data_IF_476096792596
#
_entry.id   IF_476096792596
#
_cell.length_a   1.000
_cell.length_b   1.000
_cell.length_c   1.000
_cell.angle_alpha   90.00
_cell.angle_beta   90.00
_cell.angle_gamma   90.00
#
_symmetry.space_group_name_H-M   'P 1'
#
loop_
_entity.id
_entity.type
_entity.pdbx_description
1 polymer ?
#
# COMPACT_ATOMS: atom_id res chain seq x y z
N UNK A 1 47.09 -24.14 -22.54
CA UNK A 1 46.65 -22.63 -22.04
C UNK A 1 46.09 -22.13 -22.72
N UNK A 2 44.71 -21.41 -22.57
CA UNK A 2 43.59 -20.63 -23.36
C UNK A 2 42.22 -21.07 -22.80
N UNK A 3 41.91 -21.19 -21.35
CA UNK A 3 40.72 -21.07 -20.64
C UNK A 3 39.81 -19.86 -21.34
N UNK A 4 39.23 -19.49 -22.80
CA UNK A 4 38.30 -18.81 -23.02
C UNK A 4 36.98 -18.74 -21.62
N UNK A 5 37.54 -17.56 -20.66
CA UNK A 5 36.05 -17.56 -19.68
C UNK A 5 35.10 -16.62 -21.15
N UNK A 6 33.93 -17.25 -21.71
CA UNK A 6 32.35 -16.53 -21.80
C UNK A 6 32.09 -15.86 -20.72
N UNK A 7 32.12 -14.91 -20.24
CA UNK A 7 31.68 -13.71 -19.90
C UNK A 7 30.08 -13.64 -20.09
N UNK A 8 29.30 -14.82 -19.41
CA UNK A 8 28.14 -14.73 -19.81
C UNK A 8 27.46 -13.43 -18.78
N UNK A 9 27.69 -12.01 -20.05
CA UNK A 9 27.15 -10.98 -19.79
C UNK A 9 25.45 -11.46 -19.92
N UNK A 10 24.69 -11.05 -18.52
CA UNK A 10 23.86 -11.43 -18.25
C UNK A 10 23.47 -9.70 -18.24
N UNK A 11 22.03 -9.69 -19.41
CA UNK A 11 21.75 -8.48 -19.69
C UNK A 11 20.76 -8.04 -18.28
N UNK A 12 21.44 -7.05 -17.85
CA UNK A 12 20.78 -7.07 -16.62
C UNK A 12 19.26 -6.43 -16.90
N UNK A 13 17.99 -7.42 -16.46
CA UNK A 13 16.62 -6.69 -16.48
C UNK A 13 16.44 -5.42 -15.98
N UNK A 14 16.00 -4.79 -16.52
CA UNK A 14 15.31 -3.22 -16.03
C UNK A 14 14.08 -3.31 -15.14
N UNK A 15 14.34 -2.62 -14.44
CA UNK A 15 13.16 -2.84 -13.27
C UNK A 15 11.78 -2.81 -13.84
N UNK A 16 10.85 -2.12 -15.09
CA UNK A 16 9.85 -1.96 -15.62
C UNK A 16 10.03 -3.46 -16.16
N UNK A 17 10.90 -4.31 -16.45
CA UNK A 17 10.42 -5.39 -16.78
C UNK A 17 10.74 -6.73 -15.77
N UNK A 18 10.84 -6.14 -14.61
CA UNK A 18 10.99 -6.93 -13.22
C UNK A 18 9.40 -7.50 -12.47
N UNK A 19 8.99 -8.83 -12.06
CA UNK A 19 7.58 -9.04 -11.24
C UNK A 19 8.16 -8.24 -10.07
N UNK A 20 6.90 -7.51 -9.49
CA UNK A 20 6.63 -7.21 -8.14
C UNK A 20 6.74 -8.44 -7.48
N UNK A 21 7.24 -8.57 -6.00
CA UNK A 21 7.24 -9.57 -5.12
C UNK A 21 5.43 -10.17 -4.70
N UNK A 22 5.35 -10.41 -4.16
CA UNK A 22 3.96 -10.97 -4.12
C UNK A 22 3.53 -10.32 -2.50
N UNK A 23 2.32 -9.66 -2.52
CA UNK A 23 1.87 -9.36 -0.87
C UNK A 23 2.52 -10.30 0.32
N UNK A 24 2.25 -11.68 0.24
CA UNK A 24 2.26 -12.87 0.87
C UNK A 24 4.39 -12.48 1.27
N UNK A 25 4.81 -12.31 0.29
CA UNK A 25 6.01 -12.01 0.52
C UNK A 25 6.82 -10.86 1.34
N UNK A 26 6.05 -9.87 0.65
CA UNK A 26 6.36 -8.39 1.66
C UNK A 26 5.52 -8.29 3.03
N UNK A 27 4.40 -9.25 3.03
CA UNK A 27 4.21 -9.10 4.44
C UNK A 27 5.19 -10.11 5.38
N UNK A 28 5.90 -11.06 4.88
CA UNK A 28 6.95 -11.42 5.52
C UNK A 28 8.48 -10.62 5.95
N UNK A 29 8.27 -9.15 5.06
CA UNK A 29 9.28 -8.18 5.39
C UNK A 29 8.51 -7.78 6.52
N UNK A 30 7.37 -6.98 6.32
CA UNK A 30 6.79 -6.06 7.11
C UNK A 30 6.26 -6.35 8.77
N UNK A 31 6.14 -8.09 9.36
CA UNK A 31 5.53 -9.04 10.19
C UNK A 31 6.19 -9.92 10.44
N UNK A 32 7.25 -10.35 9.79
CA UNK A 32 7.99 -11.64 10.21
C UNK A 32 7.46 -13.07 9.99
N UNK A 33 6.46 -12.89 8.48
CA UNK A 33 5.97 -14.25 8.44
C UNK A 33 6.93 -15.38 7.55
N UNK A 34 6.90 -16.56 7.41
CA UNK A 34 7.85 -17.16 6.60
C UNK A 34 7.92 -17.29 5.63
N UNK A 35 8.71 -17.83 4.14
CA UNK A 35 9.32 -17.03 2.95
C UNK A 35 7.91 -17.96 2.26
N UNK A 36 7.70 -16.86 1.24
CA UNK A 36 6.54 -17.27 -0.06
C UNK A 36 6.82 -17.61 -0.83
N UNK A 37 6.92 -19.38 -1.40
CA UNK A 37 7.64 -19.86 -2.14
C UNK A 37 7.16 -19.61 -4.29
N UNK A 38 5.70 -18.90 -3.65
CA UNK A 38 5.33 -18.48 -5.22
C UNK A 38 5.63 -16.75 -5.50
N UNK A 39 6.75 -16.41 -4.85
CA UNK A 39 7.45 -15.32 -4.95
C UNK A 39 8.19 -15.70 -5.63
N UNK A 40 8.35 -14.26 -7.43
CA UNK A 40 8.58 -14.37 -8.32
C UNK A 40 10.47 -13.76 -8.27
N UNK A 41 10.66 -13.23 -7.10
CA UNK A 41 12.39 -13.39 -6.56
C UNK A 41 12.86 -13.48 -5.72
N UNK A 42 12.43 -15.01 -5.19
CA UNK A 42 12.24 -15.97 -4.24
C UNK A 42 14.00 -15.76 -4.07
N UNK A 43 14.43 -16.32 -5.33
CA UNK A 43 16.18 -16.84 -5.41
C UNK A 43 16.63 -15.36 -5.21
N UNK A 44 15.95 -14.90 -5.22
CA UNK A 44 17.11 -13.22 -5.23
C UNK A 44 17.18 -13.00 -3.27
N UNK A 45 16.17 -13.46 -2.25
CA UNK A 45 15.94 -13.02 -1.02
C UNK A 45 16.86 -13.72 0.02
N UNK A 46 17.42 -14.05 -0.47
CA UNK A 46 17.90 -15.05 0.45
C UNK A 46 17.59 -16.36 1.83
N UNK A 47 17.97 -16.57 2.72
CA UNK A 47 17.54 -17.93 3.16
C UNK A 47 16.15 -17.11 4.32
N UNK A 48 15.86 -15.91 4.41
CA UNK A 48 15.00 -15.06 5.45
C UNK A 48 14.43 -14.10 4.78
N UNK A 49 13.52 -13.87 4.91
CA UNK A 49 12.79 -12.39 4.77
C UNK A 49 13.82 -11.22 5.82
N UNK A 50 14.40 -10.26 4.79
CA UNK A 50 15.05 -8.83 6.01
C UNK A 50 13.58 -8.53 6.50
N UNK A 51 14.08 -7.86 7.88
CA UNK A 51 12.95 -7.33 8.87
C UNK A 51 12.90 -6.09 8.34
N UNK A 52 11.79 -5.31 8.22
CA UNK A 52 11.58 -4.56 8.04
C UNK A 52 11.93 -2.92 8.53
N UNK A 53 12.88 -2.85 10.11
CA UNK A 53 13.92 -1.88 9.79
C UNK A 53 15.42 -1.68 8.94
N UNK A 54 15.52 -2.78 8.62
CA UNK A 54 16.56 -3.47 7.78
C UNK A 54 16.45 -2.85 6.79
N UNK A 55 15.76 -3.96 6.17
CA UNK A 55 14.95 -2.98 4.08
C UNK A 55 14.69 -1.67 4.61
N UNK A 56 14.67 -0.76 4.87
CA UNK A 56 14.20 0.52 5.32
C UNK A 56 15.42 0.98 5.19
N UNK A 57 16.70 0.52 5.95
CA UNK A 57 17.69 1.42 5.86
C UNK A 57 19.23 1.11 4.76
N UNK A 58 18.52 0.15 4.35
CA UNK A 58 19.17 -0.60 2.99
C UNK A 58 18.70 0.50 1.66
N UNK A 59 17.31 0.33 1.53
CA UNK A 59 17.00 0.89 0.31
C UNK A 59 16.80 2.20 0.35
N UNK A 60 16.92 3.26 1.26
CA UNK A 60 17.32 4.49 1.70
C UNK A 60 18.69 4.87 1.25
N UNK A 61 19.57 4.22 1.60
CA UNK A 61 20.96 3.93 1.10
C UNK A 61 21.07 3.79 -0.51
N UNK A 62 20.44 3.06 -0.79
CA UNK A 62 20.57 2.80 -2.62
C UNK A 62 20.03 3.89 -2.99
N UNK A 63 18.94 4.17 -2.71
CA UNK A 63 18.22 5.25 -3.56
C UNK A 63 19.18 6.77 -3.14
N UNK A 64 20.24 6.83 -2.23
CA UNK A 64 20.79 8.11 -2.23
C UNK A 64 21.74 7.79 -3.46
N UNK A 65 22.64 6.37 -3.48
CA UNK A 65 23.83 5.91 -4.72
C UNK A 65 23.26 5.65 -6.12
N UNK A 66 21.83 4.54 -6.36
CA UNK A 66 21.61 4.30 -7.68
C UNK A 66 20.79 4.66 -8.03
N UNK A 67 21.40 5.85 -8.70
CA UNK A 67 20.39 7.56 -9.83
C UNK A 67 20.93 7.27 -11.36
N UNK A 68 21.43 6.24 -11.82
CA UNK A 68 21.96 6.00 -13.06
C UNK A 68 21.15 5.97 -14.31
N UNK A 69 21.02 5.67 -15.28
CA UNK A 69 20.01 5.00 -16.40
C UNK A 69 19.71 3.68 -16.27
N UNK A 70 20.32 2.84 -15.86
CA UNK A 70 19.91 1.46 -15.03
C UNK A 70 19.66 1.33 -13.58
N UNK A 71 19.17 2.87 -12.75
CA UNK A 71 19.01 2.07 -11.50
C UNK A 71 17.52 1.33 -11.69
N UNK A 72 17.53 0.80 -10.12
CA UNK A 72 16.50 -0.27 -9.23
C UNK A 72 15.87 0.89 -8.99
N UNK A 73 15.25 1.86 -9.42
CA UNK A 73 13.83 2.63 -9.34
C UNK A 73 13.86 3.66 -10.32
N UNK A 74 12.60 3.42 -10.82
CA UNK A 74 11.50 3.94 -11.94
C UNK A 74 10.82 4.99 -11.32
N UNK A 75 10.91 5.78 -10.92
CA UNK A 75 9.30 6.83 -10.74
C UNK A 75 8.05 6.93 -11.68
N UNK A 76 7.16 6.86 -11.19
CA UNK A 76 6.15 7.17 -12.40
C UNK A 76 4.83 8.34 -11.69
N UNK A 77 5.29 9.75 -12.31
CA UNK A 77 3.89 10.39 -11.65
C UNK A 77 4.44 10.56 -9.67
N UNK A 78 3.00 9.70 -9.77
CA UNK A 78 2.77 9.71 -7.66
C UNK A 78 3.10 7.88 -7.36
N UNK A 79 4.06 7.30 -8.27
CA UNK A 79 4.07 5.86 -7.39
C UNK A 79 5.22 4.85 -8.40
N UNK A 80 6.49 4.93 -8.30
CA UNK A 80 7.18 4.82 -9.29
C UNK A 80 6.98 2.85 -8.54
N UNK A 81 8.32 2.07 -9.53
CA UNK A 81 8.71 0.80 -8.78
C UNK A 81 10.12 0.41 -8.56
N UNK A 82 10.25 0.24 -7.29
CA UNK A 82 11.67 0.51 -6.67
C UNK A 82 12.02 -1.23 -6.35
N UNK A 83 13.65 -1.37 -6.79
CA UNK A 83 14.32 -2.63 -6.24
C UNK A 83 15.05 -2.80 -5.51
N UNK A 84 14.71 -3.10 -4.32
CA UNK A 84 16.48 -3.56 -3.73
C UNK A 84 17.47 -4.31 -3.76
N UNK A 85 18.52 -4.05 -4.76
CA UNK A 85 19.30 -4.42 -5.14
C UNK A 85 19.97 -5.55 -4.79
N UNK A 86 20.37 -5.74 -3.32
CA UNK A 86 20.86 -6.78 -2.32
C UNK A 86 20.34 -7.72 -2.16
N UNK A 87 18.47 -7.63 -2.16
CA UNK A 87 17.90 -8.59 -1.74
C UNK A 87 16.71 -9.05 -2.78
N UNK A 88 16.82 -8.54 -3.95
CA UNK A 88 15.65 -9.07 -5.03
C UNK A 88 14.26 -8.40 -4.63
N UNK A 89 13.91 -7.71 -3.58
CA UNK A 89 12.81 -7.10 -3.17
C UNK A 89 12.38 -5.92 -4.47
N UNK A 90 10.89 -6.28 -4.76
CA UNK A 90 10.33 -5.29 -5.94
C UNK A 90 9.50 -5.00 -5.20
N UNK A 91 8.97 -3.80 -5.32
CA UNK A 91 7.78 -2.94 -4.87
C UNK A 91 7.33 -1.51 -5.05
N UNK A 92 6.27 -1.24 -5.11
CA UNK A 92 6.27 0.08 -4.95
C UNK A 92 6.33 1.41 -3.90
N UNK A 93 6.68 2.16 -4.60
CA UNK A 93 7.27 3.56 -3.91
C UNK A 93 6.70 4.59 -4.19
N UNK A 94 5.49 5.22 -3.35
CA UNK A 94 4.56 6.55 -3.44
C UNK A 94 5.71 7.39 -3.27
N UNK A 95 6.02 8.17 -4.13
CA UNK A 95 7.23 9.30 -3.36
C UNK A 95 6.13 10.98 -3.35
N UNK A 96 6.63 11.82 -2.63
CA UNK A 96 5.69 13.02 -2.26
C UNK A 96 6.73 13.90 -2.28
N UNK A 97 6.37 15.31 -2.63
CA UNK A 97 7.49 16.68 -1.86
C UNK A 97 7.34 16.94 -0.66
N UNK A 98 8.13 17.85 0.06
CA UNK A 98 8.01 18.04 1.27
C UNK A 98 6.44 18.65 1.54
N UNK A 99 5.65 19.67 0.63
CA UNK A 99 4.18 20.12 1.00
C UNK A 99 3.34 19.13 1.15
N UNK A 100 3.35 17.82 0.51
CA UNK A 100 2.43 17.06 0.80
C UNK A 100 3.23 15.68 1.93
N UNK A 101 3.87 16.02 2.91
CA UNK A 101 4.93 15.13 3.83
C UNK A 101 3.61 14.79 4.67
N UNK A 102 2.59 15.46 5.03
CA UNK A 102 1.20 15.61 6.28
C UNK A 102 0.42 14.88 5.55
N UNK A 103 0.07 15.13 4.59
CA UNK A 103 -0.79 13.71 3.76
C UNK A 103 -0.39 12.07 3.78
N UNK A 104 0.49 12.14 3.48
CA UNK A 104 1.69 10.70 3.52
C UNK A 104 2.13 10.29 4.79
N UNK A 105 2.49 11.53 5.87
CA UNK A 105 2.39 10.62 7.27
C UNK A 105 1.01 10.18 7.63
N UNK A 106 -0.35 10.75 7.19
CA UNK A 106 -1.51 9.97 7.69
C UNK A 106 -2.10 8.80 7.08
N UNK A 107 -1.26 8.81 5.91
CA UNK A 107 -1.68 7.67 4.78
C UNK A 107 -1.10 6.34 5.61
N UNK A 108 0.37 6.63 6.01
CA UNK A 108 1.15 5.69 6.30
C UNK A 108 0.62 5.00 8.06
N UNK A 109 -0.48 5.81 9.02
CA UNK A 109 -0.60 5.94 9.92
C UNK A 109 -1.74 5.34 9.69
N UNK A 110 -2.61 5.54 8.59
CA UNK A 110 -3.73 5.01 8.73
C UNK A 110 -3.46 3.34 8.06
N UNK A 111 -2.30 3.16 7.35
CA UNK A 111 -1.83 1.84 7.16
C UNK A 111 -1.69 0.84 8.30
N UNK A 112 -0.74 1.59 9.22
CA UNK A 112 -0.55 1.05 10.67
C UNK A 112 -2.44 0.76 11.91
N UNK A 113 -2.87 1.18 11.23
CA UNK A 113 -4.62 1.28 12.11
C UNK A 113 -5.09 0.21 11.07
N UNK A 114 -4.64 -0.60 9.74
CA UNK A 114 -5.08 -1.59 9.14
C UNK A 114 -4.91 -2.65 8.76
N UNK A 115 -3.55 -2.91 9.81
CA UNK A 115 -2.65 -3.66 9.53
C UNK A 115 -3.38 -5.19 9.65
N UNK A 116 -4.61 -5.51 10.29
CA UNK A 116 -5.25 -7.04 9.90
C UNK A 116 -6.09 -6.95 8.79
N UNK A 117 -6.02 -6.00 7.59
CA UNK A 117 -6.24 -6.28 6.57
C UNK A 117 -5.24 -6.25 5.41
N UNK A 118 -4.26 -5.88 5.63
CA UNK A 118 -2.98 -5.55 4.83
C UNK A 118 -2.91 -6.81 3.87
N UNK A 119 -2.39 -7.00 2.51
CA UNK A 119 -2.34 -7.83 1.80
C UNK A 119 -3.08 -8.58 1.38
N UNK A 120 -4.54 -8.40 1.71
CA UNK A 120 -5.93 -9.06 2.02
C UNK A 120 -6.80 -8.32 1.10
N UNK A 121 -6.86 -7.06 1.60
CA UNK A 121 -7.85 -5.99 1.05
C UNK A 121 -7.19 -4.45 1.18
N UNK A 122 -6.34 -4.28 1.87
CA UNK A 122 -5.32 -3.16 1.45
C UNK A 122 -3.56 -3.86 1.10
N UNK A 123 -3.02 -3.20 0.16
CA UNK A 123 -1.39 -3.51 0.16
C UNK A 123 -0.95 -4.00 1.51
N UNK A 124 0.29 -4.09 1.72
CA UNK A 124 1.40 -4.25 2.66
C UNK A 124 1.94 -3.20 2.51
N UNK A 125 1.89 -2.25 3.82
CA UNK A 125 3.08 -1.41 3.89
C UNK A 125 4.29 -1.29 4.53
N UNK A 126 5.25 -1.31 4.05
CA UNK A 126 6.20 -1.55 4.98
C UNK A 126 7.04 -0.07 5.46
N UNK A 127 6.16 0.81 5.70
CA UNK A 127 6.70 2.19 5.96
C UNK A 127 7.12 3.27 4.97
N UNK A 128 7.17 4.65 5.40
CA UNK A 128 7.99 5.59 4.77
C UNK A 128 9.40 5.87 5.13
N UNK A 129 10.03 6.49 4.26
CA UNK A 129 11.67 6.74 4.57
C UNK A 129 11.56 8.41 4.19
N UNK A 130 12.73 9.25 4.97
CA UNK A 130 13.16 10.51 3.98
C UNK A 130 14.64 10.17 3.52
N UNK A 131 14.07 10.20 2.11
CA UNK A 131 15.39 10.45 1.09
C UNK A 131 16.97 10.95 2.09
N UNK A 132 17.86 10.76 1.60
CA UNK A 132 18.84 11.35 2.01
C UNK A 132 19.44 12.35 1.45
N UNK A 133 18.90 12.45 0.23
CA UNK A 133 19.20 13.04 -1.27
C UNK A 133 17.80 13.32 -2.33
N UNK A 134 17.02 14.10 -2.15
CA UNK A 134 15.91 14.17 -2.91
C UNK A 134 16.07 13.60 -4.50
N UNK A 135 14.85 13.09 -4.73
CA UNK A 135 14.88 12.03 -6.24
C UNK A 135 13.93 12.88 -7.32
N UNK A 136 14.68 12.99 -8.27
CA UNK A 136 14.22 14.18 -9.42
C UNK A 136 13.60 13.02 -10.37
N UNK A 137 12.52 13.57 -10.96
CA UNK A 137 11.41 13.08 -11.67
C UNK A 137 10.58 13.92 -12.39
N UNK A 138 10.62 14.22 -14.38
CA UNK A 138 9.42 14.85 -14.40
C UNK A 138 9.37 16.30 -13.82
N UNK A 139 10.36 16.95 -13.40
CA UNK A 139 10.21 18.41 -12.89
C UNK A 139 9.87 18.16 -11.62
N UNK A 140 9.31 17.17 -10.80
CA UNK A 140 9.20 16.91 -9.61
C UNK A 140 10.35 16.60 -8.47
N UNK A 141 10.32 17.19 -7.29
CA UNK A 141 11.44 17.19 -6.07
C UNK A 141 11.15 15.87 -4.98
N UNK A 142 11.15 15.14 -5.52
CA UNK A 142 10.60 14.08 -4.01
C UNK A 142 11.48 13.83 -2.74
N UNK A 143 11.42 13.91 -1.85
CA UNK A 143 11.85 13.73 -0.82
C UNK A 143 11.56 12.70 0.15
N UNK A 144 10.17 12.37 0.65
CA UNK A 144 10.09 11.17 1.04
C UNK A 144 9.28 10.00 0.23
N UNK A 145 9.85 9.19 0.56
CA UNK A 145 8.87 7.57 -0.07
C UNK A 145 8.45 7.00 1.06
N UNK A 146 6.77 6.63 0.61
CA UNK A 146 6.38 5.45 1.04
C UNK A 146 6.85 4.26 0.15
N UNK A 147 6.38 2.85 0.68
CA UNK A 147 6.65 1.64 0.61
C UNK A 147 5.78 0.31 0.26
N UNK A 148 4.78 0.32 -0.45
CA UNK A 148 3.80 -0.61 -0.66
C UNK A 148 3.80 -1.81 -1.53
N UNK A 149 3.31 -3.01 -1.45
CA UNK A 149 3.09 -4.11 -1.93
C UNK A 149 2.43 -3.68 -3.09
N UNK A 150 2.58 -3.89 -4.20
CA UNK A 150 2.14 -4.18 -5.44
C UNK A 150 0.44 -4.56 -5.61
N UNK A 151 -0.43 -3.51 -5.85
CA UNK A 151 -1.94 -4.04 -5.41
C UNK A 151 -2.65 -4.44 -6.72
N UNK A 152 -2.20 -4.67 -7.55
CA UNK A 152 -3.41 -4.78 -9.11
C UNK A 152 -3.53 -3.96 -9.91
N UNK A 153 -3.69 -3.73 -11.25
CA UNK A 153 -4.38 -2.86 -11.85
C UNK A 153 -6.13 -2.43 -11.92
N UNK A 154 -5.92 -1.55 -12.07
CA UNK A 154 -6.91 -0.60 -12.21
C UNK A 154 -8.60 -1.17 -12.79
N UNK A 155 -9.89 -1.44 -11.66
CA UNK A 155 -10.94 -2.16 -11.64
C UNK A 155 -10.75 -2.01 -13.17
N UNK A 156 -11.15 -1.06 -13.97
CA UNK A 156 -11.58 -0.67 -15.11
C UNK A 156 -10.99 -2.05 -15.86
N UNK A 157 -9.51 -1.92 -16.15
CA UNK A 157 -8.93 -3.31 -16.90
C UNK A 157 -9.65 -4.45 -16.48
N UNK A 158 -10.15 -5.12 -15.52
CA UNK A 158 -10.30 -6.13 -14.90
C UNK A 158 -11.90 -6.73 -15.34
N UNK A 159 -12.74 -5.73 -16.68
CA UNK A 159 -13.81 -6.46 -16.54
C UNK A 159 -13.83 -6.79 -17.57
N UNK A 160 -12.96 -7.32 -18.43
CA UNK A 160 -12.95 -8.83 -19.45
C UNK A 160 -12.53 -10.11 -18.67
N UNK A 161 -12.51 -10.15 -17.69
CA UNK A 161 -11.78 -11.32 -17.07
C UNK A 161 -12.68 -11.83 -15.59
N UNK A 162 -13.56 -11.04 -15.23
CA UNK A 162 -14.11 -11.39 -13.69
C UNK A 162 -15.45 -10.69 -13.86
N UNK A 163 -16.19 -11.53 -13.58
CA UNK A 163 -18.29 -11.21 -13.38
C UNK A 163 -18.19 -9.78 -12.86
N UNK A 164 -19.05 -8.85 -13.31
CA UNK A 164 -19.15 -7.79 -12.97
C UNK A 164 -19.67 -7.74 -11.03
N UNK A 165 -20.91 -9.16 -11.10
CA UNK A 165 -21.55 -9.58 -10.16
C UNK A 165 -20.21 -9.36 -8.41
N UNK A 166 -19.26 -10.54 -8.97
CA UNK A 166 -17.98 -11.08 -8.34
C UNK A 166 -17.31 -9.76 -8.11
N UNK A 167 -17.01 -8.70 -8.71
CA UNK A 167 -16.09 -7.59 -8.51
C UNK A 167 -16.80 -6.57 -7.59
N UNK A 168 -18.53 -6.67 -7.74
CA UNK A 168 -19.10 -6.13 -6.55
C UNK A 168 -18.76 -6.83 -5.32
N UNK A 169 -19.45 -7.83 -5.10
CA UNK A 169 -19.60 -8.55 -3.33
C UNK A 169 -17.42 -8.40 -3.14
N UNK A 170 -16.80 -8.68 -4.37
CA UNK A 170 -15.32 -8.52 -3.52
C UNK A 170 -14.87 -6.83 -2.84
N UNK A 171 -15.72 -5.70 -3.63
CA UNK A 171 -15.64 -4.30 -3.21
C UNK A 171 -15.98 -3.99 -2.13
N UNK A 172 -17.39 -4.83 -1.64
CA UNK A 172 -18.21 -4.71 -0.56
C UNK A 172 -17.67 -5.30 0.28
N UNK A 173 -16.87 -6.72 0.26
CA UNK A 173 -16.06 -7.54 1.12
C UNK A 173 -14.72 -6.22 1.67
N UNK A 174 -14.27 -6.20 1.12
CA UNK A 174 -13.12 -5.42 1.05
C UNK A 174 -13.38 -3.84 2.09
N UNK A 175 -14.74 -3.03 1.83
CA UNK A 175 -14.83 -1.99 2.47
C UNK A 175 -15.39 -2.67 3.99
N UNK A 176 -16.31 -3.15 3.67
CA UNK A 176 -16.58 -4.02 5.14
C UNK A 176 -15.70 -4.27 6.16
N UNK A 177 -14.63 -5.14 5.44
CA UNK A 177 -13.53 -5.14 5.89
C UNK A 177 -12.84 -4.10 7.14
N UNK A 178 -11.99 -2.77 6.15
CA UNK A 178 -11.91 -1.52 6.34
C UNK A 178 -13.02 -1.33 7.60
N UNK A 179 -13.60 -0.62 7.51
CA UNK A 179 -15.34 -0.84 8.25
C UNK A 179 -15.11 -0.90 9.54
N UNK A 180 -15.20 -2.12 9.68
CA UNK A 180 -14.71 -3.10 10.97
C UNK A 180 -13.64 -2.86 12.02
N UNK A 181 -12.94 -2.03 10.86
CA UNK A 181 -11.58 -1.77 11.40
C UNK A 181 -11.93 -0.10 12.26
N UNK A 182 -12.89 0.33 11.89
CA UNK A 182 -13.77 2.41 11.85
C UNK A 182 -12.48 3.31 11.34
N UNK A 183 -12.28 2.40 10.00
CA UNK A 183 -11.63 3.24 8.97
C UNK A 183 -12.52 3.85 8.43
N UNK A 184 -12.87 5.02 7.49
CA UNK A 184 -13.92 5.57 6.43
C UNK A 184 -12.45 6.10 5.37
N UNK A 185 -12.89 5.98 4.27
CA UNK A 185 -11.77 6.06 3.26
C UNK A 185 -11.81 7.34 2.70
N UNK A 186 -13.29 8.30 2.71
CA UNK A 186 -13.43 9.36 2.43
C UNK A 186 -13.28 9.34 0.71
N UNK A 187 -12.78 8.75 0.02
CA UNK A 187 -12.63 8.82 -1.76
C UNK A 187 -12.48 7.20 -2.11
N UNK A 188 -13.44 6.23 -1.84
CA UNK A 188 -13.36 5.03 -2.22
C UNK A 188 -14.24 4.48 -3.61
N UNK A 189 -13.74 5.85 -4.38
CA UNK A 189 -13.83 5.70 -5.94
C UNK A 189 -13.10 4.70 -7.04
N UNK A 190 -13.77 4.39 -7.81
CA UNK A 190 -13.05 3.38 -8.56
C UNK A 190 -11.41 3.23 -8.92
N UNK A 191 -11.05 4.56 -9.16
CA UNK A 191 -9.49 4.76 -9.27
C UNK A 191 -8.62 4.51 -7.71
N UNK A 192 -9.38 4.51 -6.88
CA UNK A 192 -8.51 4.23 -5.70
C UNK A 192 -8.74 2.05 -5.49
N UNK A 193 -9.69 1.48 -6.43
CA UNK A 193 -9.94 0.41 -6.29
C UNK A 193 -8.86 -0.68 -6.86
N UNK A 194 -8.16 -1.14 -6.87
CA UNK A 194 -7.28 -2.21 -7.95
C UNK A 194 -7.90 -3.99 -7.75
N UNK A 195 -7.24 -4.29 -8.74
CA UNK A 195 -7.49 -5.71 -8.75
C UNK A 195 -6.38 -6.38 -9.18
N UNK A 196 -5.98 -7.50 -8.49
CA UNK A 196 -5.36 -8.64 -8.89
C UNK A 196 -5.88 -9.93 -9.81
N UNK A 197 -5.26 -9.27 -11.60
CA UNK A 197 -6.41 -10.34 -12.06
C UNK A 197 -6.06 -11.75 -12.30
N UNK A 198 -5.24 -12.47 -11.54
CA UNK A 198 -5.23 -13.54 -11.60
C UNK A 198 -5.68 -14.23 -9.99
N UNK A 199 -5.90 -13.25 -9.41
CA UNK A 199 -6.48 -14.00 -7.75
C UNK A 199 -8.26 -13.41 -7.72
N UNK A 200 -8.60 -12.43 -8.78
CA UNK A 200 -9.63 -11.61 -8.12
C UNK A 200 -10.14 -10.92 -6.90
N UNK A 201 -8.52 -10.95 -6.38
CA UNK A 201 -8.91 -10.06 -5.06
C UNK A 201 -8.86 -8.73 -5.60
N UNK A 202 -9.58 -8.10 -4.50
CA UNK A 202 -9.33 -6.46 -4.38
C UNK A 202 -8.68 -5.91 -3.77
N UNK A 203 -8.07 -4.70 -3.67
CA UNK A 203 -7.14 -3.63 -3.16
C UNK A 203 -7.60 -2.60 -2.78
N UNK A 204 -7.70 -1.78 -1.84
CA UNK A 204 -8.53 -0.62 -1.29
C UNK A 204 -6.75 0.09 -1.39
N UNK A 205 -6.67 1.64 -1.88
CA UNK A 205 -5.20 2.06 -2.06
C UNK A 205 -5.87 3.57 -1.64
N UNK A 206 -4.84 4.50 -1.40
CA UNK A 206 -4.85 5.63 -1.43
C UNK A 206 -5.49 5.92 0.34
N UNK A 207 -4.61 5.80 1.56
CA UNK A 207 -5.86 6.12 2.67
C UNK A 207 -5.45 7.59 2.93
N UNK A 208 -4.91 8.21 2.19
CA UNK A 208 -4.97 9.50 2.69
C UNK A 208 -5.75 10.58 2.85
N UNK A 209 -7.02 10.20 2.37
CA UNK A 209 -8.48 10.95 3.40
C UNK A 209 -8.55 10.36 4.17
N UNK A 210 -8.45 9.12 4.55
CA UNK A 210 -9.10 8.19 5.62
C UNK A 210 -9.14 8.52 7.13
N UNK A 211 -10.66 8.63 7.41
CA UNK A 211 -10.62 8.51 9.10
C UNK A 211 -10.98 7.71 9.95
N UNK A 212 -10.66 7.92 10.85
CA UNK A 212 -11.01 7.19 12.62
C UNK A 212 -12.34 7.61 12.46
N UNK A 213 -13.12 6.81 12.37
CA UNK A 213 -14.58 7.00 12.59
C UNK A 213 -14.66 6.58 14.43
N UNK A 214 -14.62 7.39 15.46
CA UNK A 214 -14.57 7.24 16.93
C UNK A 214 -15.99 7.52 17.25
N UNK A 215 -17.20 6.25 16.93
CA UNK A 215 -18.50 6.21 17.58
C UNK A 215 -18.30 7.05 18.90
N UNK A 216 -18.68 8.54 19.29
CA UNK A 216 -18.75 9.11 20.41
C UNK A 216 -19.68 8.19 21.46
N UNK A 217 -18.89 7.97 22.91
CA UNK A 217 -19.42 6.73 23.74
C UNK A 217 -20.83 7.49 24.02
N UNK A 218 -22.38 6.70 24.10
CA UNK A 218 -23.38 7.25 24.34
C UNK A 218 -23.03 7.63 26.35
N UNK A 219 -23.21 9.13 25.78
CA UNK A 219 -22.68 9.95 27.40
C UNK A 219 -23.63 9.56 28.28
N UNK A 220 -22.91 9.27 29.77
CA UNK A 220 -23.38 8.72 30.86
C UNK A 220 -24.90 9.06 30.91
N UNK A 221 -25.81 7.88 30.82
CA UNK A 221 -26.99 7.84 31.19
C UNK A 221 -27.14 8.14 32.94
N UNK A 222 -27.68 9.03 33.11
CA UNK A 222 -27.41 9.34 34.66
C UNK A 222 -29.03 8.64 35.24
N UNK A 223 -29.13 8.04 35.88
CA UNK A 223 -30.22 7.22 36.47
C UNK A 223 -31.66 8.18 36.83
N UNK A 224 -30.82 9.36 37.41
CA UNK A 224 -31.79 10.52 38.11
C UNK A 224 -31.38 11.83 37.22
N UNK A 225 -32.30 12.26 36.66
CA UNK A 225 -32.28 13.58 35.91
C UNK A 225 -33.80 13.96 35.45
N UNK A 226 -34.18 15.11 36.27
CA UNK A 226 -35.21 15.52 35.96
C UNK A 226 -35.84 16.13 34.77
N UNK A 227 -36.75 15.34 33.92
CA UNK A 227 -37.13 15.42 32.43
C UNK A 227 -37.40 17.12 32.35
N UNK A 228 -36.51 18.02 32.12
CA UNK A 228 -36.91 19.04 31.17
C UNK A 228 -36.51 18.66 29.68
N UNK A 229 -37.89 19.19 29.35
CA UNK A 229 -38.57 19.19 27.64
C UNK A 229 -37.39 20.15 27.06
N UNK A 230 -36.19 19.58 26.22
CA UNK A 230 -35.65 20.46 25.74
C UNK A 230 -36.12 19.78 24.74
N UNK A 231 -36.63 20.19 23.48
CA UNK A 231 -37.64 19.83 22.33
C UNK A 231 -36.02 19.13 21.37
N UNK A 232 -36.38 17.67 21.59
CA UNK A 232 -35.40 16.87 20.62
C UNK A 232 -35.59 17.43 19.09
N UNK A 233 -34.82 17.97 18.82
CA UNK A 233 -35.09 17.81 17.18
C UNK A 233 -34.37 16.59 16.94
N UNK A 234 -35.04 15.46 16.69
CA UNK A 234 -34.99 14.53 15.87
C UNK A 234 -34.15 14.51 14.67
N UNK A 235 -33.04 14.64 15.02
CA UNK A 235 -32.08 14.25 14.45
C UNK A 235 -32.14 13.03 13.91
N UNK A 236 -32.80 12.52 13.10
CA UNK A 236 -32.91 11.43 11.86
C UNK A 236 -31.96 10.65 12.27
N UNK A 237 -31.78 9.25 12.57
CA UNK A 237 -30.97 8.64 12.62
C UNK A 237 -30.11 8.44 11.08
N UNK A 238 -29.23 9.11 10.58
CA UNK A 238 -28.59 9.37 9.99
C UNK A 238 -27.94 8.03 9.57
N UNK A 239 -28.53 7.07 8.04
CA UNK A 239 -27.99 6.18 7.51
C UNK A 239 -26.29 5.94 8.30
N UNK A 240 -26.14 4.61 8.88
CA UNK A 240 -25.05 4.36 8.98
C UNK A 240 -23.69 5.06 8.29
N UNK A 241 -23.02 5.84 8.04
CA UNK A 241 -22.04 6.64 7.41
C UNK A 241 -21.19 5.69 6.81
N UNK A 242 -21.12 4.08 7.35
CA UNK A 242 -20.42 3.42 6.58
C UNK A 242 -21.23 2.70 5.25
N UNK A 243 -22.71 2.72 5.26
CA UNK A 243 -23.56 2.27 3.99
C UNK A 243 -23.78 3.11 3.16
N UNK A 244 -23.29 4.51 3.78
CA UNK A 244 -22.81 5.60 1.99
C UNK A 244 -21.65 5.13 1.63
N UNK A 245 -21.05 5.04 1.86
CA UNK A 245 -19.16 5.10 1.17
C UNK A 245 -19.68 3.80 -0.05
N UNK A 246 -20.69 3.05 0.02
CA UNK A 246 -20.68 1.83 -0.84
C UNK A 246 -21.34 2.64 -1.70
#
# INVERSE_FOLDING_TARGET
>A
PHTDRRQVQTTQKKIQDRPFCTQRCLAGVAFGAVMDENCPNLEDHGARHLDRPEFLRLIRVQLAKDRGPDADCVPLYLSGAVRLSSHGYTLVAKGVESFDLALLRHENDMYDRVKAIQGKHVPVCLSRIDLILPYYYDGGVFEHFMFLSWAGRPLFECHNQIGKRAIVDAVTTAFTELHKLRVFHHDGKPRNILCDGGSGRVMIVDLERAELYSRQPLGPISPNGQARKKKRKVEKQGKDPFTMEL
#
